data_IF_426731844657
#
_entry.id   IF_426731844657
#
_cell.length_a   1.000
_cell.length_b   1.000
_cell.length_c   1.000
_cell.angle_alpha   90.00
_cell.angle_beta   90.00
_cell.angle_gamma   90.00
#
_symmetry.space_group_name_H-M   'P 1'
#
loop_
_entity.id
_entity.type
_entity.pdbx_description
1 polymer ?
#
# COMPACT_ATOMS: atom_id res chain seq x y z
N UNK A 1 40.86 -15.53 1.45
CA UNK A 1 39.75 -15.17 0.61
C UNK A 1 38.55 -15.98 0.58
N UNK A 2 37.54 -15.90 1.32
CA UNK A 2 36.49 -16.69 1.41
C UNK A 2 35.35 -16.36 0.53
N UNK A 3 34.70 -17.17 -0.72
CA UNK A 3 33.66 -16.37 -1.71
C UNK A 3 32.62 -15.69 -0.80
N UNK A 4 32.42 -14.53 -1.20
CA UNK A 4 30.96 -14.10 -0.68
C UNK A 4 30.03 -14.60 -1.23
N UNK A 5 29.35 -15.07 -0.76
CA UNK A 5 27.86 -16.19 -0.69
C UNK A 5 26.80 -14.89 -1.37
N UNK A 6 26.63 -14.99 -2.56
CA UNK A 6 25.69 -14.22 -3.19
C UNK A 6 24.41 -14.53 -2.05
N UNK A 7 23.91 -13.89 -1.20
CA UNK A 7 22.76 -13.77 -0.51
C UNK A 7 21.56 -13.60 -2.18
N UNK A 8 21.33 -14.23 -2.76
CA UNK A 8 20.24 -14.70 -3.69
C UNK A 8 19.05 -14.60 -2.35
N UNK A 9 18.48 -13.19 -1.83
CA UNK A 9 17.78 -12.36 -1.09
C UNK A 9 16.65 -12.74 -2.29
N UNK A 10 15.87 -14.44 -1.68
CA UNK A 10 14.66 -13.98 -2.27
C UNK A 10 12.98 -13.63 -1.89
N UNK A 11 13.92 -12.22 -1.44
CA UNK A 11 12.81 -11.58 -1.05
C UNK A 11 12.95 -10.19 -1.21
N UNK A 12 12.71 -10.13 -2.84
CA UNK A 12 12.09 -8.98 -3.00
C UNK A 12 11.09 -8.51 -3.25
N UNK A 13 10.69 -7.76 -1.87
CA UNK A 13 10.37 -6.53 -1.64
C UNK A 13 9.89 -5.57 -2.75
N UNK A 14 9.65 -6.06 -3.80
CA UNK A 14 9.79 -5.40 -5.07
C UNK A 14 8.40 -4.33 -5.06
N UNK A 15 8.83 -2.88 -4.86
CA UNK A 15 7.25 -2.21 -4.75
C UNK A 15 7.28 -1.36 -6.09
N UNK A 16 5.84 -1.61 -6.76
CA UNK A 16 5.90 -0.86 -7.86
C UNK A 16 5.02 0.26 -7.77
N UNK A 17 5.17 1.48 -8.55
CA UNK A 17 4.67 2.46 -8.88
C UNK A 17 3.54 2.48 -9.56
N UNK A 18 2.62 3.17 -9.02
CA UNK A 18 1.24 3.44 -10.08
C UNK A 18 0.72 4.40 -9.50
N UNK A 19 1.10 5.54 -10.87
CA UNK A 19 1.01 6.92 -10.74
C UNK A 19 2.56 7.52 -9.69
N UNK A 20 1.79 8.42 -8.59
CA UNK A 20 2.16 8.74 -7.75
C UNK A 20 2.63 7.43 -6.39
N UNK A 21 1.69 6.36 -6.31
CA UNK A 21 1.60 5.52 -5.50
C UNK A 21 2.21 4.41 -5.37
N UNK A 22 3.02 3.33 -4.18
CA UNK A 22 3.51 2.36 -3.98
C UNK A 22 2.54 1.39 -3.22
N UNK A 23 2.63 -0.01 -4.27
CA UNK A 23 2.42 -1.16 -4.08
C UNK A 23 3.48 -2.13 -4.18
N UNK A 24 2.88 -3.38 -3.73
CA UNK A 24 3.35 -4.70 -3.58
C UNK A 24 3.44 -5.13 -5.28
N UNK A 25 4.56 -5.42 -6.13
CA UNK A 25 4.91 -5.81 -7.32
C UNK A 25 4.05 -7.19 -7.36
N UNK A 26 4.44 -7.92 -6.27
CA UNK A 26 3.57 -9.43 -6.28
C UNK A 26 2.10 -9.43 -6.72
N UNK A 27 1.27 -8.74 -5.38
CA UNK A 27 -0.01 -8.92 -5.43
C UNK A 27 -1.00 -7.51 -6.01
N UNK A 28 -0.21 -6.02 -6.19
CA UNK A 28 -0.67 -4.96 -6.36
C UNK A 28 -1.58 -4.25 -5.02
N UNK A 29 -0.92 -4.96 -4.03
CA UNK A 29 -1.69 -4.02 -2.65
C UNK A 29 -0.68 -3.24 -1.97
N UNK A 30 -1.52 -2.20 -1.24
CA UNK A 30 -0.37 -1.50 -0.29
C UNK A 30 0.51 -1.95 0.98
N UNK A 31 -0.41 -3.34 1.05
CA UNK A 31 0.05 -4.10 2.48
C UNK A 31 -0.15 -5.86 1.89
N UNK A 32 0.96 -6.35 2.07
CA UNK A 32 1.44 -7.74 1.63
C UNK A 32 1.70 -8.15 2.74
N UNK A 33 0.95 -9.73 3.18
CA UNK A 33 1.83 -10.44 4.24
C UNK A 33 2.81 -11.07 3.58
N UNK A 34 2.37 -11.48 2.34
CA UNK A 34 3.71 -12.53 1.66
C UNK A 34 4.91 -11.67 2.14
N UNK A 35 4.98 -10.72 1.31
CA UNK A 35 6.31 -9.85 1.23
C UNK A 35 6.59 -9.12 2.56
N UNK A 36 5.79 -8.81 3.42
CA UNK A 36 5.63 -8.16 4.88
C UNK A 36 5.74 -6.54 4.56
N UNK A 37 5.57 -6.27 3.37
CA UNK A 37 5.36 -4.46 2.62
C UNK A 37 4.12 -3.88 3.63
N UNK A 38 4.36 -2.68 3.91
CA UNK A 38 3.50 -1.88 4.10
C UNK A 38 3.52 -0.72 3.46
N UNK A 39 2.55 -0.09 2.71
CA UNK A 39 3.16 1.39 1.72
C UNK A 39 2.12 2.26 2.34
N UNK A 40 1.11 1.71 3.13
CA UNK A 40 0.08 2.59 4.03
C UNK A 40 0.14 4.02 4.62
N UNK A 41 1.43 4.29 4.78
CA UNK A 41 2.48 5.18 5.14
C UNK A 41 2.63 5.89 4.41
N UNK A 42 3.30 6.01 3.70
CA UNK A 42 3.91 7.07 2.17
C UNK A 42 2.55 7.07 1.38
N UNK A 43 1.66 6.16 1.51
CA UNK A 43 0.74 6.93 0.48
C UNK A 43 -0.26 7.64 0.75
N UNK A 44 -0.42 7.37 2.59
CA UNK A 44 -1.12 8.46 3.11
C UNK A 44 -0.51 10.02 2.55
N UNK A 45 0.86 9.73 3.09
CA UNK A 45 1.61 10.92 3.19
C UNK A 45 2.02 11.90 1.59
N UNK A 46 1.54 10.84 0.49
CA UNK A 46 1.06 11.23 -1.15
C UNK A 46 -0.02 11.71 -1.22
N UNK A 47 -1.10 11.58 -0.85
CA UNK A 47 -2.34 11.81 -0.94
C UNK A 47 -2.70 12.96 0.18
N UNK A 48 -1.77 13.20 1.22
CA UNK A 48 -1.78 14.54 2.13
C UNK A 48 -2.56 14.80 3.44
N UNK A 49 -2.72 13.17 3.72
CA UNK A 49 -3.74 13.03 4.50
C UNK A 49 -2.86 12.13 5.91
N UNK A 50 -2.81 11.96 7.46
CA UNK A 50 -2.59 11.39 8.33
C UNK A 50 -2.29 10.45 8.19
N UNK A 51 -1.12 9.17 8.22
CA UNK A 51 -1.27 8.01 8.01
C UNK A 51 -2.52 7.78 9.44
N UNK A 52 -3.28 6.77 9.09
CA UNK A 52 -4.30 6.22 10.05
C UNK A 52 -4.29 4.65 10.16
N UNK A 53 -3.95 4.00 11.12
CA UNK A 53 -3.55 2.70 11.47
C UNK A 53 -4.66 1.40 11.46
N UNK A 54 -5.76 2.46 11.57
CA UNK A 54 -6.84 1.47 11.16
C UNK A 54 -7.70 1.54 9.71
N UNK A 55 -6.41 2.36 8.86
CA UNK A 55 -7.42 2.09 7.81
C UNK A 55 -6.82 0.96 6.78
N UNK A 56 -7.84 0.72 6.25
CA UNK A 56 -7.72 -0.89 5.56
C UNK A 56 -6.97 -0.25 4.04
N UNK A 57 -5.94 -1.21 3.90
CA UNK A 57 -5.12 -1.10 2.76
C UNK A 57 -5.76 -0.90 0.96
N UNK A 58 -4.84 -0.18 0.04
CA UNK A 58 -5.91 -0.49 -1.17
C UNK A 58 -5.07 -1.47 -2.26
N UNK A 59 -6.02 -2.16 -2.71
CA UNK A 59 -5.52 -2.92 -4.13
C UNK A 59 -5.61 -1.89 -5.31
N UNK A 60 -4.50 -2.65 -6.35
CA UNK A 60 -4.41 -1.86 -7.92
C UNK A 60 -4.73 -3.10 -8.46
N UNK A 61 -5.13 -2.98 -9.79
CA UNK A 61 -4.88 -4.04 -10.46
C UNK A 61 -4.04 -4.04 -11.65
N UNK A 62 -2.51 -3.97 -12.10
CA UNK A 62 -2.13 -4.01 -13.32
C UNK A 62 -1.19 -5.22 -13.91
N UNK A 63 -0.87 -5.16 -14.65
CA UNK A 63 0.39 -5.67 -15.83
C UNK A 63 1.42 -5.32 -16.04
N UNK A 64 2.28 -6.12 -16.56
CA UNK A 64 3.76 -5.11 -16.93
C UNK A 64 3.41 -5.42 -18.21
N UNK A 65 3.90 -3.93 -19.03
CA UNK A 65 3.88 -3.93 -20.39
C UNK A 65 5.32 -4.51 -21.30
N UNK A 66 5.52 -4.75 -22.37
CA UNK A 66 6.80 -5.35 -23.02
C UNK A 66 8.12 -5.00 -22.70
N UNK A 67 8.13 -3.15 -22.22
CA UNK A 67 8.81 -2.88 -21.81
C UNK A 67 9.13 -2.73 -20.18
N UNK A 68 8.49 -3.72 -19.65
CA UNK A 68 9.20 -3.97 -18.30
C UNK A 68 8.30 -3.07 -17.30
N UNK A 69 7.39 -1.84 -17.95
CA UNK A 69 6.48 -0.38 -16.93
C UNK A 69 5.09 -1.31 -16.69
N UNK A 70 4.50 -0.80 -15.39
CA UNK A 70 3.53 -1.18 -15.05
C UNK A 70 2.06 -0.70 -15.95
N UNK A 71 1.40 -1.20 -16.14
CA UNK A 71 0.07 -0.64 -16.81
C UNK A 71 -0.74 -0.48 -16.45
N UNK A 72 -2.33 -0.26 -16.53
CA UNK A 72 -3.75 -0.64 -15.73
C UNK A 72 -3.73 -2.03 -16.48
N UNK A 73 -4.47 -2.96 -15.66
CA UNK A 73 -4.90 -3.86 -16.56
C UNK A 73 -6.16 -3.86 -17.39
N UNK A 74 -7.03 -2.64 -16.96
CA UNK A 74 -8.30 -2.73 -17.54
C UNK A 74 -7.90 -1.87 -19.04
N UNK A 75 -7.07 -0.84 -18.80
CA UNK A 75 -7.09 -0.24 -19.85
C UNK A 75 -5.61 -0.10 -20.63
N UNK A 76 -4.72 -0.94 -19.97
CA UNK A 76 -3.52 -1.15 -20.89
C UNK A 76 -3.01 0.43 -20.80
N UNK A 77 -3.27 1.05 -19.73
CA UNK A 77 -2.22 2.46 -20.08
C UNK A 77 -1.47 2.42 -18.79
N UNK A 78 -0.29 3.22 -18.90
CA UNK A 78 1.09 3.50 -18.32
C UNK A 78 0.71 4.81 -17.11
N UNK A 79 -0.11 5.37 -17.64
CA UNK A 79 -0.66 7.06 -17.39
C UNK A 79 -2.61 6.72 -17.46
N UNK A 80 -2.94 5.68 -16.14
CA UNK A 80 -4.24 5.39 -16.28
C UNK A 80 -4.83 6.39 -14.78
N UNK A 81 -5.40 7.45 -15.31
CA UNK A 81 -6.01 8.89 -14.41
C UNK A 81 -7.27 7.97 -13.83
N UNK A 82 -8.12 7.06 -14.62
CA UNK A 82 -9.30 7.09 -14.12
C UNK A 82 -8.74 6.12 -12.74
N UNK A 83 -7.78 5.16 -13.30
CA UNK A 83 -7.93 3.55 -12.11
C UNK A 83 -6.46 3.97 -10.95
N UNK A 84 -5.97 5.32 -11.74
CA UNK A 84 -4.70 5.53 -10.43
C UNK A 84 -4.86 7.05 -9.52
N UNK A 85 -6.17 6.88 -9.57
CA UNK A 85 -6.70 8.26 -9.15
C UNK A 85 -7.05 7.96 -7.33
N UNK A 86 -6.01 7.28 -6.68
CA UNK A 86 -5.84 6.66 -5.24
C UNK A 86 -6.39 7.65 -4.33
N UNK A 87 -6.10 9.12 -4.58
CA UNK A 87 -5.90 9.98 -3.55
C UNK A 87 -6.90 9.93 -2.91
N UNK A 88 -8.63 10.05 -3.38
CA UNK A 88 -9.60 10.26 -2.77
C UNK A 88 -9.93 8.79 -2.23
N UNK A 89 -9.50 7.81 -3.01
CA UNK A 89 -10.01 6.63 -2.25
C UNK A 89 -8.78 6.52 -0.47
N UNK A 90 -7.55 6.92 -0.75
CA UNK A 90 -6.59 6.80 0.68
C UNK A 90 -7.69 8.08 1.40
N UNK A 91 -8.05 9.19 0.74
CA UNK A 91 -8.57 9.97 2.04
C UNK A 91 -10.06 9.84 2.61
N UNK A 92 -10.90 8.58 1.87
CA UNK A 92 -11.72 8.31 2.13
C UNK A 92 -12.00 7.54 3.34
N UNK A 93 -10.73 6.36 2.86
CA UNK A 93 -10.62 5.13 4.00
C UNK A 93 -9.75 5.57 5.18
N UNK A 94 -9.34 6.86 5.49
CA UNK A 94 -8.56 7.19 6.13
C UNK A 94 -9.46 7.67 7.22
N UNK A 95 -10.39 8.54 6.85
CA UNK A 95 -11.69 8.77 7.42
C UNK A 95 -12.55 7.83 7.99
N UNK A 96 -12.50 6.60 7.54
CA UNK A 96 -13.31 5.37 7.89
C UNK A 96 -12.35 4.59 8.59
N UNK A 97 -11.30 4.54 8.98
CA UNK A 97 -10.44 4.26 9.81
C UNK A 97 -10.03 4.96 11.01
N UNK A 98 -10.34 6.18 11.00
CA UNK A 98 -10.24 7.57 11.68
C UNK A 98 -12.05 7.02 12.89
N UNK A 99 -13.16 6.81 12.20
CA UNK A 99 -14.36 6.40 12.27
C UNK A 99 -14.35 5.02 12.98
N UNK A 100 -13.47 3.96 12.84
CA UNK A 100 -13.10 2.32 13.53
C UNK A 100 -12.64 2.59 14.33
N UNK A 101 -11.26 3.43 14.17
CA UNK A 101 -10.64 3.86 15.96
C UNK A 101 -11.73 4.11 17.33
N UNK A 102 -12.48 5.04 16.79
CA UNK A 102 -13.33 5.87 17.59
C UNK A 102 -14.13 4.40 18.73
N UNK A 103 -14.70 3.74 17.15
CA UNK A 103 -15.93 3.12 17.74
C UNK A 103 -14.72 1.79 19.12
N UNK A 104 -14.01 1.50 17.86
CA UNK A 104 -12.98 0.60 18.73
C UNK A 104 -12.89 1.00 20.26
N UNK A 105 -12.60 2.15 20.03
CA UNK A 105 -12.10 3.02 21.78
C UNK A 105 -13.80 3.19 22.55
N UNK A 106 -14.99 3.20 21.90
CA UNK A 106 -16.05 3.12 22.69
C UNK A 106 -16.48 1.52 22.96
N UNK A 107 -16.28 0.62 22.41
CA UNK A 107 -16.59 -0.75 22.42
C UNK A 107 -15.27 -1.27 23.09
N UNK A 108 -14.06 -0.87 23.17
CA UNK A 108 -13.05 -1.41 24.41
C UNK A 108 -12.62 -0.21 25.04
N UNK A 109 -13.27 0.19 26.44
CA UNK A 109 -12.92 1.41 26.98
C UNK A 109 -11.66 0.80 27.94
N UNK A 110 -11.05 -0.21 27.56
CA UNK A 110 -9.99 -0.41 28.55
C UNK A 110 -8.51 -0.47 28.19
N UNK A 111 -8.22 0.01 26.87
CA UNK A 111 -6.96 -0.27 26.63
C UNK A 111 -6.32 1.25 26.95
N UNK A 112 -6.47 1.98 27.89
CA UNK A 112 -6.09 2.63 28.44
C UNK A 112 -4.99 2.47 29.52
N UNK A 113 -4.84 1.17 30.06
CA UNK A 113 -3.72 0.57 30.94
C UNK A 113 -2.55 -0.47 30.22
N UNK A 114 -1.68 0.83 30.41
CA UNK A 114 -0.34 -0.11 30.63
C UNK A 114 1.09 1.28 29.98
N UNK A 115 1.44 1.89 31.54
CA UNK A 115 2.79 2.07 31.37
C UNK A 115 3.42 2.12 30.48
#
# INVERSE_FOLDING_TARGET
MEPLEQVTSNESTASVELGDYLFCAHCGSEQCKSTQCDFREDNSFTAGVDPEPFREPIAADFTMNANGEPQCKKHKKTECTTCWGFKKQIAKLTKEGQKRAKNDKKNNPVSNLLV
#
